data_IF_160616603396
#
_entry.id   IF_160616603396
#
_cell.length_a   1.000
_cell.length_b   1.000
_cell.length_c   1.000
_cell.angle_alpha   90.00
_cell.angle_beta   90.00
_cell.angle_gamma   90.00
#
_symmetry.space_group_name_H-M   'P 1'
#
loop_
_entity.id
_entity.type
_entity.pdbx_description
1 polymer ?
#
# COMPACT_ATOMS: atom_id res chain seq x y z
N UNK A 1 37.06 -28.73 57.81
CA UNK A 1 37.45 -30.33 58.35
C UNK A 1 36.47 -30.48 56.91
N UNK A 2 36.59 -31.09 55.59
CA UNK A 2 35.36 -31.48 55.05
C UNK A 2 34.52 -32.99 55.31
N UNK A 3 33.67 -32.65 55.98
CA UNK A 3 32.65 -33.68 56.11
C UNK A 3 32.48 -34.72 54.63
N UNK A 4 33.57 -35.72 54.82
CA UNK A 4 33.12 -36.59 53.70
C UNK A 4 31.87 -37.82 54.25
N UNK A 5 30.64 -37.59 54.29
CA UNK A 5 29.79 -38.63 54.20
C UNK A 5 29.72 -39.42 53.48
N UNK A 6 30.06 -40.49 53.16
CA UNK A 6 30.41 -41.79 51.89
C UNK A 6 28.80 -42.44 52.04
N UNK A 7 27.96 -41.19 51.18
CA UNK A 7 26.96 -41.87 50.95
C UNK A 7 27.24 -42.88 49.98
N UNK A 8 25.87 -43.98 49.97
CA UNK A 8 25.38 -45.05 48.65
C UNK A 8 25.43 -44.63 47.49
N UNK A 9 25.68 -45.16 46.42
CA UNK A 9 25.21 -44.60 45.32
C UNK A 9 23.73 -45.05 44.88
N UNK A 10 23.06 -44.02 44.57
CA UNK A 10 21.51 -43.66 44.51
C UNK A 10 20.77 -44.84 43.57
N UNK A 11 21.39 -45.55 43.32
CA UNK A 11 21.28 -47.36 42.00
C UNK A 11 20.87 -47.87 43.14
N UNK A 12 19.25 -48.36 43.46
CA UNK A 12 19.48 -49.63 44.47
C UNK A 12 20.44 -50.67 44.63
N UNK A 13 20.65 -50.62 43.03
CA UNK A 13 21.76 -52.40 42.60
C UNK A 13 23.20 -52.37 43.45
N UNK A 14 23.06 -51.22 43.07
CA UNK A 14 24.65 -50.50 43.63
C UNK A 14 25.96 -50.49 44.95
N UNK A 15 26.28 -50.84 45.15
CA UNK A 15 27.15 -51.09 46.70
C UNK A 15 28.37 -50.31 46.78
N UNK A 16 28.34 -49.60 45.69
CA UNK A 16 29.79 -48.35 45.33
C UNK A 16 29.50 -47.52 46.53
N UNK A 17 30.67 -46.42 47.04
CA UNK A 17 30.22 -45.39 47.46
C UNK A 17 30.17 -44.76 46.78
N UNK A 18 28.87 -43.49 46.67
CA UNK A 18 28.72 -42.36 45.80
C UNK A 18 29.76 -40.96 45.45
N UNK A 19 30.37 -41.23 44.50
CA UNK A 19 31.80 -40.09 44.29
C UNK A 19 30.90 -38.82 44.13
N UNK A 20 29.90 -38.38 43.24
CA UNK A 20 29.77 -37.36 43.18
C UNK A 20 28.13 -37.12 43.08
N UNK A 21 27.66 -36.17 43.68
CA UNK A 21 26.02 -35.50 43.59
C UNK A 21 25.62 -35.25 41.56
N UNK A 22 24.58 -35.78 41.00
CA UNK A 22 24.67 -35.61 39.73
C UNK A 22 23.79 -34.30 39.56
N UNK A 23 24.15 -33.02 39.30
CA UNK A 23 23.01 -32.09 39.36
C UNK A 23 21.62 -31.87 38.39
N UNK A 24 21.40 -33.04 37.75
CA UNK A 24 20.35 -32.90 36.69
C UNK A 24 19.79 -34.03 36.93
N UNK A 25 19.84 -35.29 37.92
CA UNK A 25 18.60 -35.92 38.79
C UNK A 25 18.82 -35.54 39.93
N UNK A 26 19.77 -34.68 40.86
CA UNK A 26 19.77 -34.94 42.41
C UNK A 26 20.08 -36.06 43.05
N UNK A 27 21.04 -37.14 42.40
CA UNK A 27 20.92 -38.20 42.86
C UNK A 27 22.58 -38.36 43.22
N UNK A 28 23.33 -39.26 43.81
CA UNK A 28 24.09 -39.36 44.74
C UNK A 28 25.03 -40.69 43.57
N UNK A 29 25.89 -40.43 43.06
CA UNK A 29 26.15 -41.48 41.92
C UNK A 29 27.48 -41.57 42.31
N UNK A 30 27.78 -42.91 41.90
CA UNK A 30 29.38 -43.54 41.93
C UNK A 30 29.88 -43.44 40.42
N UNK A 31 31.32 -43.58 40.68
CA UNK A 31 32.14 -42.64 38.82
C UNK A 31 31.71 -43.71 37.98
N UNK A 32 31.39 -45.06 37.52
CA UNK A 32 30.52 -45.68 36.98
C UNK A 32 29.57 -45.47 36.59
N UNK A 33 28.39 -45.08 37.18
CA UNK A 33 27.09 -44.34 36.93
C UNK A 33 26.96 -43.35 36.34
N UNK A 34 27.42 -42.57 37.18
CA UNK A 34 27.62 -41.15 36.76
C UNK A 34 28.31 -40.92 35.22
N UNK A 35 29.84 -41.85 34.43
CA UNK A 35 29.81 -42.23 33.05
C UNK A 35 28.84 -42.70 32.41
N UNK A 36 27.88 -43.71 33.01
CA UNK A 36 26.82 -44.29 32.04
C UNK A 36 25.71 -43.52 31.90
N UNK A 37 25.36 -42.41 32.95
CA UNK A 37 24.45 -41.77 32.88
C UNK A 37 25.02 -40.20 31.62
N UNK A 38 26.29 -39.53 31.95
CA UNK A 38 26.31 -38.78 31.11
C UNK A 38 26.57 -39.49 29.43
N UNK A 39 26.81 -40.59 29.30
CA UNK A 39 27.20 -41.66 28.04
C UNK A 39 25.76 -41.47 27.64
N UNK A 40 24.46 -41.60 28.36
CA UNK A 40 23.27 -42.20 28.05
C UNK A 40 22.62 -40.55 27.42
N UNK A 41 22.76 -39.19 28.19
CA UNK A 41 22.62 -37.87 27.50
C UNK A 41 23.24 -38.04 26.37
N UNK A 42 24.96 -38.14 26.27
CA UNK A 42 25.31 -38.31 24.95
C UNK A 42 24.69 -39.02 24.15
N UNK A 43 24.61 -40.15 24.01
CA UNK A 43 23.55 -40.85 23.26
C UNK A 43 22.13 -40.18 22.49
N UNK A 44 21.74 -39.85 23.47
CA UNK A 44 20.40 -38.19 22.92
C UNK A 44 20.85 -37.25 22.28
N UNK A 45 21.65 -37.12 22.07
CA UNK A 45 22.35 -36.10 21.01
C UNK A 45 22.61 -35.97 19.64
N UNK A 46 22.91 -37.74 19.28
CA UNK A 46 22.83 -38.31 18.02
C UNK A 46 21.51 -38.18 16.96
N UNK A 47 20.06 -38.64 17.73
CA UNK A 47 18.82 -38.73 17.00
C UNK A 47 18.70 -37.19 17.38
N UNK A 48 19.02 -36.11 18.12
CA UNK A 48 18.80 -34.71 17.79
C UNK A 48 19.48 -33.90 16.61
N UNK A 49 20.75 -34.34 16.17
CA UNK A 49 21.18 -33.92 14.91
C UNK A 49 21.12 -34.37 14.09
N UNK A 50 20.80 -36.10 13.84
CA UNK A 50 20.23 -36.49 12.79
C UNK A 50 18.52 -35.78 12.75
N UNK A 51 17.66 -35.58 13.40
CA UNK A 51 16.29 -34.56 13.21
C UNK A 51 16.79 -33.23 13.15
N UNK A 52 18.05 -32.26 13.45
CA UNK A 52 18.04 -31.22 12.81
C UNK A 52 18.70 -31.53 11.18
N UNK A 53 19.66 -32.31 10.83
CA UNK A 53 20.20 -32.64 9.23
C UNK A 53 18.82 -32.87 8.67
N UNK A 54 18.00 -33.79 8.59
CA UNK A 54 16.52 -34.00 8.22
C UNK A 54 16.02 -32.82 8.10
N UNK A 55 15.47 -31.92 8.90
CA UNK A 55 15.19 -30.47 8.83
C UNK A 55 15.77 -29.63 7.77
N UNK A 56 17.31 -29.88 7.43
CA UNK A 56 17.92 -29.00 7.18
C UNK A 56 18.06 -30.06 5.69
N UNK A 57 18.09 -31.34 5.35
CA UNK A 57 17.85 -31.74 4.15
C UNK A 57 16.25 -31.36 3.58
N UNK A 58 15.39 -31.14 4.31
CA UNK A 58 14.09 -30.99 3.96
C UNK A 58 13.59 -29.20 3.34
N UNK A 59 14.59 -28.27 4.45
CA UNK A 59 14.58 -26.65 3.73
C UNK A 59 15.40 -26.97 2.56
N UNK A 60 16.33 -27.56 2.31
CA UNK A 60 17.44 -27.62 1.40
C UNK A 60 16.24 -28.10 -0.13
N UNK A 61 15.83 -29.36 -0.09
CA UNK A 61 15.07 -29.57 -0.94
C UNK A 61 13.76 -28.73 -1.85
N UNK A 62 13.19 -27.98 -0.13
CA UNK A 62 11.88 -27.33 -0.70
C UNK A 62 12.42 -26.02 -1.30
N UNK A 63 13.86 -25.39 -1.36
CA UNK A 63 14.39 -24.12 -2.06
C UNK A 63 14.43 -24.96 -3.42
N UNK A 64 14.60 -26.30 -3.62
CA UNK A 64 15.01 -26.77 -4.95
C UNK A 64 13.89 -26.86 -5.98
N UNK A 65 12.93 -27.28 -5.44
CA UNK A 65 11.36 -27.17 -5.84
C UNK A 65 10.55 -25.93 -5.89
N UNK A 66 10.30 -25.12 -6.97
CA UNK A 66 9.26 -23.86 -6.78
C UNK A 66 8.54 -24.12 -5.65
N UNK A 67 8.41 -23.44 -4.19
CA UNK A 67 7.31 -23.75 -3.67
C UNK A 67 5.93 -22.90 -3.77
N UNK A 68 4.90 -23.84 -3.91
CA UNK A 68 3.20 -23.05 -4.70
C UNK A 68 3.36 -22.03 -4.48
N UNK A 69 4.00 -20.88 -3.39
CA UNK A 69 4.06 -19.40 -3.14
C UNK A 69 4.63 -18.79 -4.24
N UNK A 70 5.86 -19.29 -4.58
CA UNK A 70 6.38 -18.84 -5.94
C UNK A 70 5.44 -18.62 -7.11
N UNK A 71 5.05 -19.90 -7.72
CA UNK A 71 3.99 -19.76 -8.49
C UNK A 71 3.07 -19.17 -8.59
N UNK A 72 2.33 -19.03 -7.25
CA UNK A 72 1.07 -18.31 -7.36
C UNK A 72 1.42 -16.71 -7.57
N UNK A 73 3.01 -16.61 -7.01
CA UNK A 73 3.32 -14.87 -7.44
C UNK A 73 3.89 -14.76 -8.68
N UNK A 74 4.50 -15.95 -9.58
CA UNK A 74 4.65 -16.06 -10.63
C UNK A 74 3.28 -15.85 -11.57
N UNK A 75 2.55 -16.61 -11.27
CA UNK A 75 1.31 -16.24 -11.78
C UNK A 75 0.22 -14.97 -11.92
N UNK A 76 0.53 -14.35 -10.52
CA UNK A 76 0.09 -12.93 -10.13
C UNK A 76 0.92 -12.21 -11.23
N UNK A 77 2.09 -12.10 -11.54
CA UNK A 77 3.08 -11.63 -12.34
C UNK A 77 2.68 -11.29 -13.50
N UNK A 78 2.12 -12.78 -14.02
CA UNK A 78 1.77 -12.52 -15.59
C UNK A 78 0.31 -11.87 -15.54
N UNK A 79 -0.52 -12.70 -15.03
CA UNK A 79 -1.67 -11.59 -14.75
C UNK A 79 -2.07 -10.63 -15.02
N UNK A 80 -1.10 -9.74 -14.08
CA UNK A 80 -1.02 -8.02 -13.77
C UNK A 80 -0.35 -7.69 -15.71
N UNK A 81 0.40 -8.31 -15.73
CA UNK A 81 1.13 -7.91 -17.46
C UNK A 81 -0.02 -7.99 -18.47
N UNK A 82 -0.68 -9.23 -18.68
CA UNK A 82 -1.88 -9.10 -19.14
C UNK A 82 -2.98 -8.18 -18.58
N UNK A 83 -2.97 -7.60 -18.00
CA UNK A 83 -4.02 -6.43 -17.73
C UNK A 83 -3.93 -5.12 -17.78
N UNK A 84 -2.73 -4.99 -17.62
CA UNK A 84 -1.95 -3.74 -18.18
C UNK A 84 -2.07 -3.76 -19.97
N UNK A 85 -1.47 -4.93 -20.49
CA UNK A 85 -1.41 -4.69 -21.82
C UNK A 85 -2.66 -4.12 -22.81
N UNK A 86 -3.73 -5.10 -21.95
CA UNK A 86 -5.10 -5.22 -22.51
C UNK A 86 -5.87 -4.18 -21.89
N UNK A 87 -5.52 -3.05 -21.06
CA UNK A 87 -6.21 -1.80 -20.33
C UNK A 87 -5.56 -0.75 -21.79
N UNK A 88 -4.23 -1.19 -22.16
CA UNK A 88 -3.06 -0.20 -23.06
C UNK A 88 -4.08 -0.53 -24.71
N UNK A 89 -4.26 -1.61 -25.25
CA UNK A 89 -4.64 -1.47 -26.07
C UNK A 89 -6.26 -1.18 -26.44
N UNK A 90 -7.37 -1.12 -25.16
CA UNK A 90 -8.54 -0.94 -25.12
C UNK A 90 -8.24 0.60 -25.29
N UNK A 91 -7.18 1.73 -24.29
CA UNK A 91 -7.15 3.14 -24.66
C UNK A 91 -6.52 3.37 -26.12
N UNK A 92 -5.65 2.35 -26.55
CA UNK A 92 -5.11 2.86 -27.87
C UNK A 92 -6.34 3.00 -28.94
N UNK A 93 -7.16 1.97 -28.84
CA UNK A 93 -8.18 1.72 -29.76
C UNK A 93 -9.28 2.65 -29.91
N UNK A 94 -9.85 3.45 -28.33
CA UNK A 94 -10.73 4.06 -28.31
C UNK A 94 -9.93 5.54 -28.71
N UNK A 95 -8.44 6.22 -28.93
CA UNK A 95 -7.82 6.84 -29.18
C UNK A 95 -8.05 6.90 -30.70
N UNK A 96 -7.79 5.82 -31.46
CA UNK A 96 -7.98 5.55 -32.80
C UNK A 96 -8.96 5.80 -33.07
N UNK A 97 -10.41 5.08 -32.73
CA UNK A 97 -11.57 5.12 -33.24
C UNK A 97 -12.51 6.61 -33.27
N UNK A 98 -12.23 7.25 -31.98
CA UNK A 98 -12.52 8.19 -31.69
C UNK A 98 -12.74 9.70 -32.82
N UNK A 99 -11.20 9.21 -33.82
CA UNK A 99 -11.01 10.12 -35.05
C UNK A 99 -10.88 9.70 -35.98
N UNK A 100 -10.54 8.36 -36.31
CA UNK A 100 -9.60 7.99 -37.41
C UNK A 100 -11.09 7.49 -38.12
N UNK A 101 -11.90 6.65 -37.43
CA UNK A 101 -12.97 6.27 -38.06
C UNK A 101 -13.90 7.21 -38.69
N UNK A 102 -14.68 7.98 -38.12
CA UNK A 102 -15.53 8.87 -38.43
C UNK A 102 -15.09 9.77 -39.85
N UNK A 103 -13.92 10.51 -39.51
CA UNK A 103 -13.24 11.38 -40.42
C UNK A 103 -12.80 10.61 -41.53
N UNK A 104 -12.64 9.41 -41.87
CA UNK A 104 -12.36 8.85 -42.82
C UNK A 104 -14.09 8.63 -43.68
N UNK A 105 -14.35 8.57 -43.37
CA UNK A 105 -15.86 8.08 -43.27
C UNK A 105 -16.55 9.54 -44.22
N UNK A 106 -16.72 10.59 -43.40
CA UNK A 106 -16.55 11.75 -43.79
C UNK A 106 -16.12 12.33 -45.22
N UNK A 107 -14.73 12.03 -45.43
CA UNK A 107 -14.05 12.22 -46.49
C UNK A 107 -14.36 11.63 -47.74
N UNK A 108 -14.99 10.07 -47.68
CA UNK A 108 -15.06 9.31 -48.27
C UNK A 108 -16.56 10.01 -48.93
N UNK A 109 -17.32 10.76 -48.11
CA UNK A 109 -19.27 11.16 -48.17
C UNK A 109 -18.74 12.17 -49.37
N UNK A 110 -17.65 13.32 -48.51
CA UNK A 110 -17.24 14.12 -50.16
C UNK A 110 -17.00 13.84 -50.81
N UNK A 111 -15.24 13.28 -51.04
CA UNK A 111 -15.34 12.85 -52.17
C UNK A 111 -16.11 12.34 -53.02
N UNK A 112 -17.35 11.78 -52.82
CA UNK A 112 -18.67 11.05 -53.69
C UNK A 112 -19.16 12.06 -54.22
N UNK A 113 -19.28 13.29 -53.41
CA UNK A 113 -20.58 14.27 -53.51
C UNK A 113 -19.94 15.48 -54.26
N UNK A 114 -17.97 15.30 -54.37
CA UNK A 114 -17.47 16.19 -55.42
C UNK A 114 -17.32 15.19 -56.88
N UNK A 115 -17.41 14.12 -56.63
CA UNK A 115 -17.39 12.97 -58.11
C UNK A 115 -18.92 13.37 -58.61
N UNK A 116 -19.96 13.43 -57.68
CA UNK A 116 -20.92 13.38 -58.89
C UNK A 116 -21.31 15.12 -58.67
N UNK A 117 -20.48 16.05 -58.57
CA UNK A 117 -20.95 17.51 -59.62
C UNK A 117 -19.87 17.30 -60.40
N UNK A 118 -19.08 16.93 -60.60
CA UNK A 118 -17.79 16.57 -61.63
C UNK A 118 -18.66 15.68 -62.70
N UNK A 119 -19.59 15.03 -62.55
CA UNK A 119 -20.33 14.22 -63.65
C UNK A 119 -21.21 15.01 -64.22
N UNK A 120 -22.02 15.71 -63.65
CA UNK A 120 -22.96 16.35 -63.51
C UNK A 120 -22.29 17.68 -64.37
N UNK A 121 -21.61 18.30 -64.34
CA UNK A 121 -21.12 19.18 -64.70
C UNK A 121 -21.79 20.97 -64.22
N UNK A 122 -22.91 20.54 -63.72
CA UNK A 122 -23.45 21.73 -62.75
C UNK A 122 -23.25 22.28 -61.36
N UNK A 123 -21.87 22.04 -61.13
CA UNK A 123 -21.85 23.05 -59.80
C UNK A 123 -21.48 24.08 -59.53
N UNK A 124 -22.63 24.45 -58.20
CA UNK A 124 -23.16 26.07 -58.11
C UNK A 124 -21.74 26.69 -57.13
N UNK A 125 -21.79 27.97 -57.17
CA UNK A 125 -20.66 28.32 -56.41
C UNK A 125 -20.89 27.62 -54.34
N UNK A 126 -22.28 28.00 -54.05
CA UNK A 126 -22.63 27.82 -53.05
C UNK A 126 -22.19 26.17 -52.48
N UNK A 127 -22.27 25.48 -53.85
CA UNK A 127 -22.03 23.92 -52.90
C UNK A 127 -20.26 23.64 -53.34
N UNK A 128 -19.20 24.98 -54.05
CA UNK A 128 -17.80 24.71 -53.75
C UNK A 128 -17.73 25.28 -52.62
N UNK A 129 -18.33 26.08 -52.31
CA UNK A 129 -17.95 26.87 -50.84
C UNK A 129 -18.68 26.17 -49.31
N UNK A 130 -19.52 25.48 -49.53
CA UNK A 130 -19.85 24.43 -48.61
C UNK A 130 -19.06 22.97 -48.74
N UNK A 131 -18.50 22.18 -49.70
CA UNK A 131 -17.64 21.34 -50.09
C UNK A 131 -16.09 21.91 -49.26
N UNK A 132 -15.67 23.44 -49.52
CA UNK A 132 -14.70 24.07 -48.50
C UNK A 132 -14.58 24.00 -47.65
N UNK A 133 -15.34 24.35 -46.86
CA UNK A 133 -15.60 24.86 -45.58
C UNK A 133 -15.83 22.94 -44.43
N UNK A 134 -16.36 22.32 -45.44
CA UNK A 134 -16.44 20.60 -44.62
C UNK A 134 -14.86 20.05 -44.58
N UNK A 135 -14.27 20.32 -45.66
CA UNK A 135 -12.64 20.21 -45.48
C UNK A 135 -11.63 20.75 -45.02
N UNK A 136 -12.28 22.71 -44.49
CA UNK A 136 -11.45 23.41 -43.96
C UNK A 136 -12.00 22.27 -41.82
N UNK A 137 -13.00 21.75 -41.95
CA UNK A 137 -13.34 21.70 -40.79
C UNK A 137 -12.54 20.37 -40.45
N UNK A 138 -12.56 19.57 -41.30
CA UNK A 138 -12.10 18.44 -41.22
C UNK A 138 -10.43 17.94 -40.89
N UNK A 139 -9.99 19.39 -41.57
CA UNK A 139 -8.68 19.27 -41.60
C UNK A 139 -8.30 19.91 -40.44
N UNK A 140 -8.63 20.83 -39.55
CA UNK A 140 -8.48 21.50 -38.43
C UNK A 140 -8.96 19.98 -37.50
N UNK A 141 -9.79 19.35 -37.43
CA UNK A 141 -9.83 18.45 -36.46
C UNK A 141 -8.35 16.92 -36.71
N UNK A 142 -8.01 16.89 -37.55
CA UNK A 142 -6.91 16.20 -37.67
C UNK A 142 -5.97 16.85 -37.13
N UNK A 143 -5.71 17.94 -37.44
CA UNK A 143 -4.19 18.92 -36.64
C UNK A 143 -4.82 19.10 -34.90
N UNK A 144 -5.64 19.14 -34.28
CA UNK A 144 -6.16 18.90 -33.26
C UNK A 144 -5.97 18.14 -32.48
N UNK A 145 -6.19 16.23 -33.30
CA UNK A 145 -5.86 15.52 -33.21
C UNK A 145 -3.81 14.87 -32.90
N UNK A 146 -3.41 15.46 -33.59
CA UNK A 146 -2.28 15.40 -33.97
C UNK A 146 -1.48 16.05 -32.95
N UNK A 147 -1.80 17.03 -32.66
CA UNK A 147 -1.34 17.91 -31.54
C UNK A 147 -1.91 17.62 -29.71
N UNK A 148 -2.90 16.75 -29.42
CA UNK A 148 -3.42 15.97 -28.23
C UNK A 148 -2.01 15.41 -27.59
N UNK A 149 -2.13 16.16 -26.54
CA UNK A 149 -0.81 15.76 -24.95
C UNK A 149 -1.90 14.86 -24.38
N UNK A 150 -1.32 13.57 -24.04
CA UNK A 150 -1.73 12.96 -22.90
C UNK A 150 -1.34 12.98 -22.12
N UNK A 151 -2.10 13.26 -21.07
CA UNK A 151 -1.28 13.25 -19.49
C UNK A 151 -1.75 11.99 -19.25
N UNK A 152 -0.77 11.22 -19.02
CA UNK A 152 -0.63 9.74 -17.96
C UNK A 152 -0.45 9.91 -16.63
N UNK A 153 -1.20 9.50 -15.84
CA UNK A 153 -0.58 9.82 -14.22
C UNK A 153 0.59 7.96 -14.43
N UNK A 154 1.34 8.53 -13.08
CA UNK A 154 2.35 7.10 -12.82
C UNK A 154 1.27 5.74 -12.46
N UNK A 155 1.88 4.63 -12.55
CA UNK A 155 1.63 3.61 -12.22
C UNK A 155 1.74 3.32 -10.93
N UNK A 156 0.96 3.19 -9.93
CA UNK A 156 2.04 3.01 -8.66
C UNK A 156 1.48 1.34 -7.67
N UNK A 157 1.73 0.43 -7.66
CA UNK A 157 1.68 -0.85 -6.94
C UNK A 157 2.03 -0.84 -5.52
N UNK A 158 0.56 -0.65 -4.80
CA UNK A 158 0.85 -0.87 -3.10
C UNK A 158 1.34 -2.02 -3.05
N UNK A 159 2.64 -1.61 -1.88
CA UNK A 159 3.39 -2.45 -1.07
C UNK A 159 2.69 -3.97 -1.00
N UNK A 160 1.33 -3.32 -0.34
CA UNK A 160 0.42 -4.53 0.20
C UNK A 160 -0.06 -4.75 -0.63
N UNK A 161 -0.11 -5.11 -2.04
CA UNK A 161 -0.90 -5.88 -2.98
C UNK A 161 -0.47 -7.64 -2.82
N UNK A 162 0.76 -7.70 -2.62
CA UNK A 162 1.05 -9.10 -1.88
C UNK A 162 1.24 -9.39 -0.70
N UNK A 163 0.82 -9.94 0.31
CA UNK A 163 0.45 -10.40 1.77
C UNK A 163 0.96 -11.92 1.90
N UNK A 164 2.45 -11.77 2.35
CA UNK A 164 2.95 -12.80 2.83
C UNK A 164 1.82 -13.42 4.18
N UNK A 165 0.71 -14.32 4.18
CA UNK A 165 0.38 -15.16 5.24
C UNK A 165 1.19 -15.79 6.02
N UNK A 166 2.19 -15.33 6.58
CA UNK A 166 2.37 -15.90 7.51
C UNK A 166 2.06 -15.03 8.81
N UNK A 167 1.04 -16.48 9.82
CA UNK A 167 0.88 -15.68 10.98
C UNK A 167 1.63 -14.46 12.13
N UNK A 168 1.00 -13.40 11.65
CA UNK A 168 1.91 -12.27 11.74
C UNK A 168 0.64 -11.22 12.11
N UNK A 169 0.73 -11.22 13.52
CA UNK A 169 0.02 -9.93 14.06
C UNK A 169 0.14 -8.54 13.32
N UNK A 170 -0.65 -7.61 13.14
CA UNK A 170 -0.36 -6.35 12.79
C UNK A 170 0.39 -6.51 13.01
N UNK A 171 1.80 -5.87 12.90
CA UNK A 171 2.98 -5.44 13.11
C UNK A 171 2.93 -4.22 13.60
N UNK A 172 1.28 -3.57 14.23
CA UNK A 172 1.10 -2.80 15.01
C UNK A 172 2.30 -2.75 16.40
N UNK A 173 3.61 -2.33 15.96
CA UNK A 173 4.50 -2.36 17.42
C UNK A 173 3.91 -1.73 18.26
N UNK A 174 4.26 -2.12 19.35
CA UNK A 174 4.20 -1.05 20.99
C UNK A 174 4.35 0.39 20.66
N UNK A 175 3.07 0.71 20.79
CA UNK A 175 3.05 2.67 20.35
C UNK A 175 4.45 3.56 20.65
N UNK A 176 5.22 3.34 19.87
CA UNK A 176 6.29 4.15 20.06
C UNK A 176 6.55 5.19 20.58
N UNK A 177 5.43 6.34 20.67
CA UNK A 177 5.29 7.18 21.72
C UNK A 177 3.84 7.72 21.98
N UNK A 178 3.89 8.24 23.50
CA UNK A 178 2.63 8.76 23.71
C UNK A 178 2.77 10.20 23.66
N UNK A 179 1.53 10.82 23.50
CA UNK A 179 1.42 12.68 23.35
C UNK A 179 0.07 12.74 24.41
N UNK A 180 0.88 12.93 25.83
CA UNK A 180 -0.20 13.50 27.02
C UNK A 180 -0.94 14.83 26.09
N UNK A 181 -2.18 14.53 25.85
CA UNK A 181 -3.23 15.98 25.52
C UNK A 181 -3.97 16.66 26.36
N UNK A 182 -4.34 17.54 26.45
CA UNK A 182 -5.44 17.99 27.43
C UNK A 182 -6.48 18.36 26.67
N UNK A 183 -7.02 19.11 25.33
CA UNK A 183 -8.06 19.19 24.58
C UNK A 183 -9.36 17.73 24.72
N UNK A 184 -10.67 18.54 25.09
CA UNK A 184 -11.77 17.75 24.71
C UNK A 184 -12.21 16.97 23.43
N UNK A 185 -11.62 17.68 22.50
CA UNK A 185 -11.56 17.03 21.31
C UNK A 185 -9.99 16.93 20.33
N UNK A 186 -10.01 16.03 20.05
CA UNK A 186 -8.63 16.07 18.86
C UNK A 186 -8.85 15.24 17.67
N UNK A 187 -9.34 16.28 16.55
CA UNK A 187 -9.01 15.71 14.91
C UNK A 187 -7.45 15.54 15.57
N UNK A 188 -6.87 14.60 14.62
CA UNK A 188 -5.85 14.30 14.18
C UNK A 188 -5.44 13.28 12.85
N UNK A 189 -4.67 13.76 12.27
CA UNK A 189 -4.17 13.34 10.83
C UNK A 189 -3.00 12.83 10.62
N UNK A 190 -2.34 12.21 9.30
CA UNK A 190 -1.16 11.92 9.50
C UNK A 190 -1.39 11.74 8.05
N UNK A 191 -0.03 12.20 7.20
CA UNK A 191 0.63 12.41 6.04
C UNK A 191 1.67 11.53 5.90
N UNK A 192 2.10 10.70 6.96
CA UNK A 192 3.05 10.21 7.05
C UNK A 192 4.31 10.81 6.84
N UNK A 193 4.56 11.97 6.90
CA UNK A 193 5.64 12.78 7.69
C UNK A 193 5.35 13.78 8.41
N UNK A 194 4.46 14.35 8.88
CA UNK A 194 4.29 15.37 9.82
C UNK A 194 2.47 14.46 10.52
N UNK A 195 2.16 15.16 11.63
CA UNK A 195 0.84 14.64 12.24
C UNK A 195 0.40 16.25 12.37
N UNK A 196 -1.06 16.44 11.52
CA UNK A 196 -1.76 17.58 11.82
C UNK A 196 -2.59 17.28 13.27
N UNK A 197 -2.17 18.14 14.21
CA UNK A 197 -3.72 18.06 15.34
C UNK A 197 -3.91 19.55 15.68
N UNK A 198 -5.36 19.49 16.13
CA UNK A 198 -5.72 20.48 16.53
C UNK A 198 -5.90 20.94 18.08
N UNK A 199 -5.01 22.07 18.51
CA UNK A 199 -4.17 22.29 19.92
C UNK A 199 -5.09 23.75 20.34
N UNK A 200 -6.06 23.76 21.34
CA UNK A 200 -6.24 25.10 21.99
C UNK A 200 -6.53 26.24 20.71
N UNK A 201 -7.32 25.59 19.70
CA UNK A 201 -8.16 26.70 18.68
C UNK A 201 -6.81 26.59 17.60
N UNK A 202 -5.61 26.33 17.64
CA UNK A 202 -4.59 26.01 16.84
C UNK A 202 -4.66 24.88 15.54
N UNK A 203 -3.75 25.00 15.39
CA UNK A 203 -3.64 23.77 14.03
C UNK A 203 -1.94 23.79 13.86
N UNK A 204 -2.13 22.80 14.32
CA UNK A 204 -0.19 22.33 14.52
C UNK A 204 0.26 20.98 13.93
N UNK A 205 1.33 21.78 13.21
CA UNK A 205 2.06 20.34 12.34
C UNK A 205 3.17 19.67 13.51
N UNK A 206 3.14 18.54 13.80
CA UNK A 206 4.00 17.83 14.56
C UNK A 206 4.83 16.80 14.09
N UNK A 207 6.33 16.64 14.38
CA UNK A 207 6.80 15.73 13.50
C UNK A 207 6.76 14.16 14.64
N UNK A 208 7.64 13.46 13.73
CA UNK A 208 7.64 11.78 13.97
C UNK A 208 8.48 12.57 15.45
N UNK A 209 9.12 13.00 15.89
CA UNK A 209 9.65 13.42 17.55
C UNK A 209 8.75 13.84 18.17
N UNK A 210 7.37 14.06 17.66
CA UNK A 210 6.69 14.97 18.71
C UNK A 210 6.97 16.02 19.24
N UNK A 211 7.60 17.05 18.02
CA UNK A 211 7.62 17.87 18.47
C UNK A 211 6.64 19.09 17.04
N UNK A 212 6.10 20.35 17.76
CA UNK A 212 5.11 21.08 17.05
C UNK A 212 6.30 21.86 16.17
N UNK A 213 6.24 21.59 14.68
CA UNK A 213 7.35 21.86 13.55
C UNK A 213 6.74 23.71 12.88
N UNK A 214 5.44 23.67 13.31
CA UNK A 214 3.99 24.87 12.70
C UNK A 214 3.39 24.63 13.07
N UNK A 215 2.67 26.03 13.19
CA UNK A 215 1.02 26.56 14.25
C UNK A 215 0.90 27.54 13.43
N UNK A 216 -0.54 27.55 13.28
CA UNK A 216 -1.60 28.43 12.82
C UNK A 216 -2.73 28.49 13.83
N UNK A 217 -3.26 29.87 14.10
CA UNK A 217 -4.66 30.37 14.70
C UNK A 217 -5.85 29.31 13.60
N UNK A 218 -6.72 28.63 14.35
CA UNK A 218 -7.90 28.34 13.62
C UNK A 218 -9.04 29.29 14.68
N UNK A 219 -9.80 29.77 13.66
CA UNK A 219 -10.96 30.43 14.08
C UNK A 219 -12.55 30.23 12.96
N UNK A 220 -12.18 29.06 12.22
CA UNK A 220 -13.58 28.85 11.93
C UNK A 220 -14.45 27.48 12.83
N UNK A 221 -14.56 27.96 13.33
CA UNK A 221 -15.24 26.67 14.53
C UNK A 221 -14.97 25.47 15.20
N UNK A 222 -15.90 24.59 15.49
CA UNK A 222 -14.87 23.36 15.97
C UNK A 222 -14.91 22.15 14.64
N UNK A 223 -13.78 21.96 14.81
CA UNK A 223 -13.07 20.42 14.11
C UNK A 223 -13.90 19.32 13.94
N UNK A 224 -14.90 18.77 13.13
CA UNK A 224 -15.86 17.45 13.23
C UNK A 224 -14.46 16.56 12.38
N UNK A 225 -14.04 16.76 11.67
CA UNK A 225 -12.98 15.81 11.10
C UNK A 225 -11.61 16.65 10.28
N UNK A 226 -10.65 15.18 10.11
CA UNK A 226 -9.88 16.09 9.26
C UNK A 226 -9.40 14.29 8.50
N UNK A 227 -8.72 14.89 7.22
CA UNK A 227 -8.26 13.22 6.55
C UNK A 227 -7.09 14.00 5.56
N UNK A 228 -6.26 13.17 4.98
CA UNK A 228 -5.01 13.89 4.22
C UNK A 228 -5.51 13.04 2.66
N UNK A 229 -5.30 13.64 1.68
CA UNK A 229 -5.30 13.74 0.30
C UNK A 229 -4.41 13.45 -0.34
N UNK A 230 -3.49 12.51 -0.74
CA UNK A 230 -2.72 11.93 -1.74
C UNK A 230 -2.67 12.82 -2.86
N UNK A 231 -3.59 12.90 -3.32
CA UNK A 231 -3.87 13.33 -4.37
C UNK A 231 -3.52 14.45 -4.86
N UNK A 232 -4.40 15.46 -3.74
CA UNK A 232 -4.01 16.96 -3.38
C UNK A 232 -2.25 17.20 -3.14
N UNK A 233 -1.68 15.95 -2.34
CA UNK A 233 -0.74 16.24 -1.63
C UNK A 233 -1.05 17.52 -0.30
N UNK A 234 -2.42 17.41 0.28
CA UNK A 234 -3.10 18.32 1.30
C UNK A 234 -4.18 17.80 2.28
N UNK A 235 -3.94 18.55 3.54
CA UNK A 235 -4.99 18.42 4.68
C UNK A 235 -6.04 18.73 4.15
N UNK A 236 -7.47 18.14 4.69
CA UNK A 236 -8.49 17.90 4.59
C UNK A 236 -9.23 18.67 5.61
N UNK A 237 -9.67 19.75 6.20
CA UNK A 237 -10.42 20.08 7.55
C UNK A 237 -11.90 19.70 7.35
N UNK A 238 -12.60 19.42 8.10
CA UNK A 238 -14.04 18.89 7.73
C UNK A 238 -14.38 19.64 9.11
N UNK A 239 -15.45 20.77 9.24
CA UNK A 239 -16.33 21.75 10.03
C UNK A 239 -17.39 20.87 9.74
N UNK A 240 -18.86 21.51 10.43
CA UNK A 240 -20.38 20.65 10.57
C UNK A 240 -20.49 21.30 8.81
N UNK A 241 -20.03 22.68 8.63
CA UNK A 241 -20.96 23.08 7.18
C UNK A 241 -19.75 23.65 5.96
N UNK A 242 -18.92 23.33 6.69
CA UNK A 242 -17.52 23.90 5.55
C UNK A 242 -16.14 23.12 5.68
N UNK A 243 -15.22 22.74 4.30
CA UNK A 243 -14.09 22.13 4.30
C UNK A 243 -13.56 22.86 3.76
N UNK A 244 -12.07 23.34 4.64
CA UNK A 244 -10.59 23.62 4.51
C UNK A 244 -9.93 23.09 3.78
N UNK A 245 -8.89 23.00 2.94
CA UNK A 245 -7.48 22.80 2.77
C UNK A 245 -6.45 23.50 3.12
N UNK A 246 -5.83 22.96 3.82
CA UNK A 246 -4.49 23.14 4.44
C UNK A 246 -3.22 23.09 3.62
N UNK A 247 -2.36 23.92 3.16
CA UNK A 247 -0.79 23.69 2.60
C UNK A 247 0.12 23.44 3.42
N UNK A 248 0.74 21.84 3.95
CA UNK A 248 1.72 21.61 4.59
C UNK A 248 2.83 22.83 4.68
N UNK A 249 3.35 22.84 3.29
CA UNK A 249 4.44 23.67 3.48
C UNK A 249 4.55 25.42 3.47
N UNK A 250 3.18 26.03 2.90
CA UNK A 250 2.88 27.58 3.31
C UNK A 250 2.07 27.77 4.39
N UNK A 251 1.13 26.03 5.14
CA UNK A 251 0.96 26.72 6.31
C UNK A 251 -0.74 27.35 5.27
N UNK A 252 -0.69 27.63 4.82
CA UNK A 252 -2.17 28.62 4.28
C UNK A 252 -3.38 27.80 3.95
N UNK A 253 -4.60 28.12 4.57
CA UNK A 253 -5.78 27.44 4.35
C UNK A 253 -7.11 27.86 3.92
N UNK A 254 -7.46 27.54 2.72
CA UNK A 254 -8.06 27.60 2.09
C UNK A 254 -9.60 26.99 1.58
N UNK A 255 -10.72 27.81 1.86
CA UNK A 255 -11.72 27.23 2.15
C UNK A 255 -12.46 26.81 0.89
N UNK A 256 -12.88 25.44 0.91
CA UNK A 256 -14.00 24.92 -0.18
C UNK A 256 -15.08 25.12 -0.56
N UNK A 257 -15.66 25.81 -1.94
CA UNK A 257 -16.89 25.70 -1.77
C UNK A 257 -17.93 24.52 -2.26
N UNK A 258 -18.18 23.93 -1.29
CA UNK A 258 -18.83 23.07 -1.09
C UNK A 258 -20.10 23.18 -0.68
N UNK A 259 -21.50 23.39 -0.87
CA UNK A 259 -22.36 23.75 -0.54
C UNK A 259 -23.29 22.30 -0.59
N UNK A 260 -23.57 21.91 0.70
CA UNK A 260 -24.91 21.65 1.34
C UNK A 260 -25.81 22.35 2.24
N UNK A 261 -26.87 21.70 2.31
CA UNK A 261 -28.10 22.14 3.55
C UNK A 261 -27.74 20.95 4.64
N UNK A 262 -26.95 19.81 4.40
CA UNK A 262 -26.70 19.04 5.82
C UNK A 262 -25.51 19.25 6.51
N UNK A 263 -25.84 18.89 7.93
CA UNK A 263 -24.11 19.48 8.63
C UNK A 263 -23.71 17.75 8.70
N UNK A 264 -22.22 18.16 8.62
CA UNK A 264 -21.48 16.68 8.17
C UNK A 264 -20.60 16.85 9.75
N UNK A 265 -20.26 15.38 10.22
CA UNK A 265 -19.49 15.11 11.53
C UNK A 265 -18.40 14.35 11.35
N UNK A 266 -18.21 13.80 10.20
CA UNK A 266 -17.02 13.11 9.93
C UNK A 266 -16.11 13.06 8.04
N UNK A 267 -15.33 13.07 7.98
CA UNK A 267 -15.00 12.89 6.86
C UNK A 267 -13.85 12.03 5.92
N UNK A 268 -13.39 11.71 5.11
CA UNK A 268 -12.58 10.75 4.83
C UNK A 268 -12.29 10.66 2.77
N UNK A 269 -11.42 10.70 2.88
CA UNK A 269 -11.13 10.83 1.14
C UNK A 269 -10.18 8.99 0.70
N UNK A 270 -10.60 9.15 -0.64
CA UNK A 270 -10.18 8.56 -1.37
C UNK A 270 -9.21 9.22 -2.41
N UNK A 271 -8.14 8.12 -3.55
CA UNK A 271 -7.59 9.37 -4.55
C UNK A 271 -8.50 10.61 -5.41
N UNK A 272 -9.68 10.08 -4.91
CA UNK A 272 -10.42 10.66 -6.29
C UNK A 272 -11.90 11.24 -5.71
N UNK A 273 -12.19 11.22 -4.66
CA UNK A 273 -13.65 11.07 -4.02
C UNK A 273 -13.32 11.69 -2.44
N UNK A 274 -14.21 12.65 -2.06
CA UNK A 274 -14.21 13.23 -0.63
C UNK A 274 -15.59 12.43 -0.05
N UNK A 275 -15.58 11.62 1.03
CA UNK A 275 -16.72 10.54 1.96
C UNK A 275 -16.97 11.42 2.45
N UNK A 276 -18.31 12.00 3.01
CA UNK A 276 -18.72 13.06 4.45
C UNK A 276 -19.69 12.69 5.09
N UNK A 277 -19.91 12.02 6.49
CA UNK A 277 -20.67 10.98 6.79
C UNK A 277 -21.56 12.72 7.59
N UNK A 278 -23.21 12.72 7.04
CA UNK A 278 -24.07 13.31 7.84
C UNK A 278 -24.78 13.24 8.81
#
# INVERSE_FOLDING_TARGET
MASSTKGTCAIATCKRSSFALCHCCQGHLCINHLKEHSDLLNSRLIPLADEINSLLQRIQSDSSNESSCLKDLEKWRREAHQTVDRFYETKRKQLINEIGKDKKVELNLLRNKIDELIQEQDATQDQIDLITEDIHSIQRAIDEFQNLSLTIRPFTIDDNVILLKSNIFLPLGTASRIMCYTAKSSAMVSNGKYVLIENKSNLCLVNDRLTVTKTIPWTFGDIWGMCWSSTLAQFIIVTQKKLFILDEETMTLTQCEISSDKNWYRGTCSNTTLFLST
#
